data_IF_897979391169
#
_entry.id   IF_897979391169
#
_cell.length_a   1.000
_cell.length_b   1.000
_cell.length_c   1.000
_cell.angle_alpha   90.00
_cell.angle_beta   90.00
_cell.angle_gamma   90.00
#
_symmetry.space_group_name_H-M   'P 1'
#
loop_
_entity.id
_entity.type
_entity.pdbx_description
1 polymer ?
#
# COMPACT_ATOMS: atom_id res chain seq x y z
N UNK A 1 -11.45 28.45 0.74
CA UNK A 1 -11.67 27.01 0.74
C UNK A 1 -11.54 26.33 -0.27
N UNK A 2 -10.29 25.96 -0.43
CA UNK A 2 -10.17 24.04 -0.37
C UNK A 2 -8.62 23.42 -0.62
N UNK A 3 -7.82 24.33 -0.98
CA UNK A 3 -6.36 23.83 -1.10
C UNK A 3 -6.20 21.98 -0.08
N UNK A 4 -6.43 22.18 1.17
CA UNK A 4 -6.22 21.33 2.17
C UNK A 4 -7.50 20.03 1.94
N UNK A 5 -7.80 19.93 0.57
CA UNK A 5 -8.84 18.86 0.45
C UNK A 5 -8.36 18.77 -0.50
N UNK A 6 -8.02 19.07 -1.61
CA UNK A 6 -7.13 18.63 -2.85
C UNK A 6 -5.64 18.02 -2.41
N UNK A 7 -4.83 18.37 -1.44
CA UNK A 7 -3.69 18.10 -0.93
C UNK A 7 -3.94 16.49 -0.54
N UNK A 8 -4.62 16.40 0.17
CA UNK A 8 -5.25 15.10 0.72
C UNK A 8 -5.47 13.98 -0.14
N UNK A 9 -6.67 14.74 -1.13
CA UNK A 9 -7.10 13.44 -2.31
C UNK A 9 -6.06 13.66 -3.13
N UNK A 10 -4.95 14.18 -3.27
CA UNK A 10 -3.88 13.67 -4.22
C UNK A 10 -3.24 12.89 -3.27
N UNK A 11 -2.83 12.76 -2.16
CA UNK A 11 -1.85 11.93 -1.07
C UNK A 11 -2.65 10.67 -1.73
N UNK A 12 -4.09 10.11 -0.75
CA UNK A 12 -4.67 9.25 -0.99
C UNK A 12 -4.58 8.75 -2.75
N UNK A 13 -4.64 9.22 -3.65
CA UNK A 13 -5.21 8.72 -4.89
C UNK A 13 -3.02 8.04 -5.32
N UNK A 14 -2.40 8.66 -4.71
CA UNK A 14 -0.89 8.37 -5.16
C UNK A 14 -0.46 7.17 -3.96
N UNK A 15 -1.16 7.48 -2.66
CA UNK A 15 -0.68 5.83 -2.30
C UNK A 15 -1.72 4.58 -2.52
N UNK A 16 -2.79 4.67 -3.54
CA UNK A 16 -3.14 3.88 -4.29
C UNK A 16 -2.15 3.05 -5.26
N UNK A 17 -1.45 4.07 -5.69
CA UNK A 17 -0.83 3.12 -7.20
C UNK A 17 0.80 2.57 -6.45
N UNK A 18 0.78 3.42 -4.88
CA UNK A 18 2.29 2.52 -4.57
C UNK A 18 1.63 1.28 -4.25
N UNK A 19 0.14 1.07 -3.44
CA UNK A 19 -0.09 -0.27 -3.15
C UNK A 19 -0.61 -0.98 -4.12
N UNK A 20 -0.68 -0.65 -5.48
CA UNK A 20 -1.16 -1.47 -6.71
C UNK A 20 0.32 -1.78 -6.79
N UNK A 21 1.70 -1.55 -6.72
CA UNK A 21 2.86 -1.79 -6.71
C UNK A 21 3.39 -0.91 -7.92
N UNK A 22 2.54 0.28 -8.40
CA UNK A 22 3.13 0.57 -9.86
C UNK A 22 3.87 1.87 -9.35
N UNK A 23 4.58 1.59 -8.53
CA UNK A 23 5.52 3.25 -7.84
C UNK A 23 6.95 3.51 -8.85
N UNK A 24 6.91 2.45 -9.40
CA UNK A 24 8.40 2.53 -10.14
C UNK A 24 7.94 2.49 -11.72
N UNK A 25 7.05 2.22 -11.92
CA UNK A 25 6.04 2.40 -13.64
C UNK A 25 6.22 3.81 -14.22
N UNK A 26 6.53 3.74 -15.68
CA UNK A 26 6.39 4.91 -15.91
C UNK A 26 4.96 5.73 -16.18
N UNK A 27 5.22 7.00 -16.02
CA UNK A 27 3.86 7.63 -15.99
C UNK A 27 2.87 7.72 -17.24
N UNK A 28 3.31 7.75 -18.21
CA UNK A 28 2.71 8.00 -19.21
C UNK A 28 2.02 6.37 -19.36
N UNK A 29 2.68 4.72 -19.26
CA UNK A 29 1.95 4.19 -18.73
C UNK A 29 1.22 3.72 -17.74
N UNK A 30 1.40 4.39 -16.76
CA UNK A 30 0.25 4.50 -15.34
C UNK A 30 -1.40 5.34 -16.11
N UNK A 31 -1.15 6.40 -16.38
CA UNK A 31 -2.13 7.20 -17.20
C UNK A 31 -2.87 7.01 -17.86
N UNK A 32 -2.24 6.05 -19.12
CA UNK A 32 -2.56 5.31 -19.98
C UNK A 32 -4.07 4.05 -19.73
N UNK A 33 -3.15 3.12 -18.42
CA UNK A 33 -3.99 1.77 -17.72
C UNK A 33 -5.33 2.94 -17.13
N UNK A 34 -4.99 3.89 -16.46
CA UNK A 34 -6.17 4.48 -15.94
C UNK A 34 -7.17 5.18 -17.01
N UNK A 35 -6.75 5.81 -17.51
CA UNK A 35 -7.73 6.02 -19.07
C UNK A 35 -8.50 4.92 -19.62
N UNK A 36 -7.68 4.19 -19.93
CA UNK A 36 -8.31 2.65 -20.18
C UNK A 36 -9.52 2.34 -19.67
N UNK A 37 -8.66 1.98 -18.36
CA UNK A 37 -9.90 1.53 -16.94
C UNK A 37 -11.00 2.43 -17.21
N UNK A 38 -11.06 3.94 -17.23
CA UNK A 38 -12.07 4.92 -16.99
C UNK A 38 -13.19 4.63 -17.92
N UNK A 39 -12.16 3.95 -19.68
CA UNK A 39 -13.75 3.96 -20.48
C UNK A 39 -14.53 2.66 -20.12
N UNK A 40 -13.70 1.61 -19.75
CA UNK A 40 -14.82 0.29 -19.53
C UNK A 40 -15.56 0.55 -18.07
N UNK A 41 -15.34 1.68 -17.31
CA UNK A 41 -16.06 1.77 -16.30
C UNK A 41 -17.70 2.22 -16.29
N UNK A 42 -18.23 2.43 -17.84
CA UNK A 42 -19.30 2.46 -18.38
C UNK A 42 -19.97 1.08 -17.94
N UNK A 43 -19.59 0.20 -17.90
CA UNK A 43 -19.95 -1.36 -17.73
C UNK A 43 -20.16 -1.83 -16.28
N UNK A 44 -21.82 -1.41 -15.79
CA UNK A 44 -21.66 -1.79 -14.58
C UNK A 44 -21.23 -3.16 -14.20
N UNK A 45 -21.20 -4.13 -14.96
CA UNK A 45 -20.75 -4.99 -14.89
C UNK A 45 -18.76 -5.73 -14.44
N UNK A 46 -17.84 -4.51 -14.91
CA UNK A 46 -16.67 -4.01 -14.71
C UNK A 46 -16.59 -3.85 -13.57
N UNK A 47 -17.48 -2.24 -13.35
CA UNK A 47 -17.47 -1.76 -11.72
C UNK A 47 -17.27 -2.68 -10.72
N UNK A 48 -18.26 -3.94 -10.83
CA UNK A 48 -18.27 -4.72 -9.59
C UNK A 48 -17.32 -5.29 -9.59
N UNK A 49 -16.51 -6.10 -10.51
CA UNK A 49 -15.78 -6.71 -10.51
C UNK A 49 -14.33 -6.13 -9.83
N UNK A 50 -13.95 -4.98 -10.08
CA UNK A 50 -12.87 -4.36 -10.22
C UNK A 50 -12.76 -3.32 -8.94
N UNK A 51 -14.40 -3.54 -8.13
CA UNK A 51 -14.43 -3.10 -6.64
C UNK A 51 -13.99 -4.23 -5.71
N UNK A 52 -14.31 -5.20 -6.23
CA UNK A 52 -14.09 -6.30 -5.36
C UNK A 52 -12.97 -7.14 -5.44
N UNK A 53 -12.10 -6.89 -6.50
CA UNK A 53 -10.17 -6.28 -7.07
C UNK A 53 -9.58 -5.92 -5.96
N UNK A 54 -10.05 -4.74 -6.05
CA UNK A 54 -9.72 -3.31 -5.09
C UNK A 54 -9.97 -3.65 -3.54
N UNK A 55 -11.11 -4.56 -3.20
CA UNK A 55 -11.44 -4.45 -1.86
C UNK A 55 -10.62 -5.74 -1.48
N UNK A 56 -10.37 -6.59 -1.98
CA UNK A 56 -9.40 -7.83 -1.61
C UNK A 56 -7.91 -7.47 -1.80
N UNK A 57 -7.25 -6.49 -2.59
CA UNK A 57 -6.04 -6.02 -2.36
C UNK A 57 -5.86 -4.86 -1.49
N UNK A 58 -6.72 -4.25 -0.93
CA UNK A 58 -6.68 -3.71 0.59
C UNK A 58 -6.85 -4.53 1.60
N UNK A 59 -7.12 -5.43 1.78
CA UNK A 59 -7.47 -6.70 2.57
C UNK A 59 -5.89 -7.38 3.20
N UNK A 60 -5.42 -7.54 1.75
CA UNK A 60 -4.22 -8.23 1.85
C UNK A 60 -3.11 -7.17 2.44
N UNK A 61 -2.68 -5.90 1.79
CA UNK A 61 -2.32 -4.81 2.37
C UNK A 61 -1.73 -4.86 3.58
N UNK A 62 -3.24 -5.33 4.51
CA UNK A 62 -2.84 -4.91 5.89
C UNK A 62 -2.38 -6.10 6.54
N UNK A 63 -2.47 -7.28 5.94
CA UNK A 63 -1.70 -8.67 6.38
C UNK A 63 -0.03 -8.46 6.45
N UNK A 64 0.44 -8.00 5.26
CA UNK A 64 1.73 -7.68 4.60
C UNK A 64 2.60 -6.91 5.62
N UNK A 65 2.05 -5.44 6.38
CA UNK A 65 2.44 -4.88 7.08
C UNK A 65 2.96 -5.70 8.45
N UNK A 66 2.92 -7.21 9.09
CA UNK A 66 2.81 -7.20 10.56
C UNK A 66 4.30 -8.57 9.90
N UNK A 67 4.93 -8.48 9.37
CA UNK A 67 5.58 -9.64 9.26
C UNK A 67 7.01 -9.30 9.00
N UNK A 68 7.76 -8.23 9.18
CA UNK A 68 9.12 -7.51 9.60
C UNK A 68 9.13 -7.74 11.00
N UNK A 69 8.20 -8.10 12.17
CA UNK A 69 8.69 -7.87 13.30
C UNK A 69 9.01 -9.06 13.70
N UNK A 70 10.71 -9.98 13.32
CA UNK A 70 11.30 -10.92 13.76
C UNK A 70 11.29 -10.98 15.72
N UNK A 71 10.22 -11.59 16.62
CA UNK A 71 10.89 -11.21 17.77
C UNK A 71 11.55 -12.34 18.44
N UNK A 72 12.11 -12.92 17.69
CA UNK A 72 12.97 -14.08 17.98
C UNK A 72 14.86 -14.21 17.20
N UNK A 73 15.79 -12.90 17.47
CA UNK A 73 16.68 -13.12 16.87
C UNK A 73 17.50 -13.11 18.60
N UNK A 74 18.27 -14.31 18.56
CA UNK A 74 18.50 -14.26 19.73
C UNK A 74 20.12 -14.48 19.87
N UNK A 75 20.70 -12.81 20.14
CA UNK A 75 22.18 -12.82 20.04
C UNK A 75 22.30 -13.38 21.84
N UNK A 76 23.07 -14.06 21.67
CA UNK A 76 23.80 -14.73 22.93
C UNK A 76 25.14 -13.83 22.89
N UNK A 77 25.47 -14.26 24.03
CA UNK A 77 26.93 -13.83 24.81
C UNK A 77 27.28 -12.49 24.59
N UNK A 78 27.66 -12.31 26.00
CA UNK A 78 28.31 -12.89 27.06
C UNK A 78 29.37 -11.44 27.56
N UNK A 79 29.20 -11.69 29.42
CA UNK A 79 30.12 -10.79 29.73
C UNK A 79 30.01 -10.59 31.28
N UNK A 80 29.79 -11.39 32.65
CA UNK A 80 30.14 -11.29 33.60
C UNK A 80 30.45 -10.17 34.46
N UNK A 81 30.13 -10.45 35.59
CA UNK A 81 30.68 -9.54 36.84
C UNK A 81 29.92 -8.27 37.04
N UNK A 82 30.15 -7.47 38.76
CA UNK A 82 30.22 -8.34 39.64
C UNK A 82 29.47 -7.54 40.64
N UNK A 83 28.76 -7.96 41.75
CA UNK A 83 28.56 -7.98 43.46
C UNK A 83 28.93 -6.68 43.70
N UNK A 84 27.42 -6.67 44.68
CA UNK A 84 27.95 -6.19 46.34
C UNK A 84 27.87 -5.00 46.33
N UNK A 85 27.58 -4.08 47.45
CA UNK A 85 26.49 -3.59 48.25
C UNK A 85 25.96 -2.56 48.38
#
# INVERSE_FOLDING_TARGET
MDRKKDAREKIQLGGLIVKAGLRETDKAILLGILTDAAKQLGDTNQRDRWRAIGKAAFKDDSQKGNVDADPDSPHAGGGVGLERD
#
